data_IF_133519322675
#
_entry.id   IF_133519322675
#
_cell.length_a   1.000
_cell.length_b   1.000
_cell.length_c   1.000
_cell.angle_alpha   90.00
_cell.angle_beta   90.00
_cell.angle_gamma   90.00
#
_symmetry.space_group_name_H-M   'P 1'
#
loop_
_entity.id
_entity.type
_entity.pdbx_description
1 polymer ?
#
# COMPACT_ATOMS: atom_id res chain seq x y z
N UNK A 1 -37.17 -20.28 -48.60
CA UNK A 1 -36.02 -20.48 -48.25
C UNK A 1 -34.98 -20.04 -47.66
N UNK A 2 -34.69 -18.73 -48.01
CA UNK A 2 -33.78 -17.62 -48.09
C UNK A 2 -33.94 -16.88 -46.45
N UNK A 3 -35.16 -16.19 -46.45
CA UNK A 3 -35.05 -15.88 -45.12
C UNK A 3 -34.64 -15.95 -44.12
N UNK A 4 -35.15 -17.81 -43.65
CA UNK A 4 -34.73 -18.33 -42.17
C UNK A 4 -33.12 -18.46 -42.00
N UNK A 5 -32.58 -18.49 -43.31
CA UNK A 5 -31.55 -18.72 -43.26
C UNK A 5 -30.37 -17.57 -42.61
N UNK A 6 -30.85 -16.38 -43.51
CA UNK A 6 -30.68 -14.93 -42.61
C UNK A 6 -30.63 -14.82 -41.50
N UNK A 7 -31.85 -15.37 -40.66
CA UNK A 7 -32.22 -15.23 -39.85
C UNK A 7 -31.61 -15.85 -38.98
N UNK A 8 -31.02 -16.98 -39.32
CA UNK A 8 -29.92 -18.15 -38.55
C UNK A 8 -28.84 -17.39 -38.51
N UNK A 9 -28.34 -16.81 -39.78
CA UNK A 9 -26.76 -15.83 -39.71
C UNK A 9 -27.16 -15.07 -38.55
N UNK A 10 -27.91 -14.35 -38.32
CA UNK A 10 -27.63 -12.50 -37.63
C UNK A 10 -28.14 -13.40 -36.28
N UNK A 11 -28.66 -14.95 -35.86
CA UNK A 11 -29.19 -15.13 -34.56
C UNK A 11 -27.22 -15.55 -34.03
N UNK A 12 -26.89 -15.88 -34.77
CA UNK A 12 -25.89 -16.55 -34.55
C UNK A 12 -24.47 -15.59 -34.55
N UNK A 13 -24.43 -14.57 -34.94
CA UNK A 13 -23.96 -13.30 -35.25
C UNK A 13 -23.47 -13.02 -33.93
N UNK A 14 -25.37 -12.56 -33.53
CA UNK A 14 -25.63 -11.56 -32.33
C UNK A 14 -24.98 -12.78 -31.20
N UNK A 15 -25.40 -14.13 -31.02
CA UNK A 15 -24.77 -14.99 -29.87
C UNK A 15 -23.39 -15.12 -29.38
N UNK A 16 -22.44 -15.16 -31.22
CA UNK A 16 -21.12 -14.56 -30.69
C UNK A 16 -20.69 -13.65 -30.57
N UNK A 17 -21.16 -12.50 -30.74
CA UNK A 17 -20.58 -10.76 -30.39
C UNK A 17 -21.22 -10.97 -28.70
N UNK A 18 -22.13 -11.60 -28.45
CA UNK A 18 -22.73 -11.64 -26.84
C UNK A 18 -21.23 -12.64 -25.71
N UNK A 19 -21.35 -13.39 -26.29
CA UNK A 19 -20.36 -14.41 -25.99
C UNK A 19 -18.91 -13.77 -25.77
N UNK A 20 -18.19 -13.16 -27.04
CA UNK A 20 -17.23 -12.32 -26.69
C UNK A 20 -17.04 -11.02 -25.71
N UNK A 21 -18.34 -10.16 -25.75
CA UNK A 21 -18.81 -9.45 -24.84
C UNK A 21 -18.63 -9.78 -23.32
N UNK A 22 -19.23 -11.41 -23.41
CA UNK A 22 -18.98 -11.98 -21.65
C UNK A 22 -17.77 -12.48 -21.29
N UNK A 23 -16.84 -12.78 -22.21
CA UNK A 23 -15.51 -13.45 -22.11
C UNK A 23 -15.09 -11.92 -21.44
N UNK A 24 -15.03 -10.82 -22.50
CA UNK A 24 -14.26 -9.49 -22.05
C UNK A 24 -14.43 -9.47 -21.01
N UNK A 25 -15.34 -9.16 -20.43
CA UNK A 25 -16.19 -8.62 -19.24
C UNK A 25 -15.23 -9.58 -18.09
N UNK A 26 -15.70 -10.87 -18.21
CA UNK A 26 -15.02 -11.92 -17.51
C UNK A 26 -13.39 -12.32 -17.37
N UNK A 27 -12.70 -11.49 -18.29
CA UNK A 27 -11.14 -11.35 -18.43
C UNK A 27 -10.60 -10.15 -17.96
N UNK A 28 -11.46 -8.83 -18.09
CA UNK A 28 -11.94 -7.85 -17.36
C UNK A 28 -11.37 -8.05 -15.97
N UNK A 29 -13.01 -8.34 -15.40
CA UNK A 29 -12.96 -8.94 -14.10
C UNK A 29 -11.95 -9.71 -13.52
N UNK A 30 -11.20 -10.65 -14.31
CA UNK A 30 -10.17 -11.46 -14.32
C UNK A 30 -9.07 -10.45 -13.55
N UNK A 31 -8.80 -10.05 -14.60
CA UNK A 31 -7.61 -9.15 -14.95
C UNK A 31 -7.51 -8.23 -13.71
N UNK A 32 -8.72 -7.41 -13.83
CA UNK A 32 -9.21 -6.63 -12.15
C UNK A 32 -8.17 -7.59 -10.94
N UNK A 33 -9.50 -7.94 -10.95
CA UNK A 33 -8.78 -9.07 -9.61
C UNK A 33 -7.35 -9.65 -9.69
N UNK A 34 -6.71 -10.12 -10.60
CA UNK A 34 -5.67 -10.69 -10.84
C UNK A 34 -4.41 -9.68 -10.49
N UNK A 35 -4.69 -7.98 -10.68
CA UNK A 35 -3.77 -6.97 -10.62
C UNK A 35 -4.16 -6.71 -9.10
N UNK A 36 -5.27 -6.85 -8.62
CA UNK A 36 -5.87 -6.64 -6.94
C UNK A 36 -5.38 -7.83 -6.24
N UNK A 37 -5.36 -8.31 -6.54
CA UNK A 37 -4.20 -9.98 -5.39
C UNK A 37 -3.56 -9.74 -5.70
N UNK A 38 -2.66 -9.00 -5.03
CA UNK A 38 -1.17 -9.24 -5.03
C UNK A 38 -0.42 -10.18 -4.76
N UNK A 39 0.73 -11.21 -5.47
CA UNK A 39 1.19 -12.21 -5.60
C UNK A 39 1.15 -13.13 -4.40
N UNK A 40 0.79 -13.10 -3.76
CA UNK A 40 0.88 -13.28 -1.93
C UNK A 40 -0.53 -12.86 -0.86
N UNK A 41 -1.80 -13.55 -1.55
CA UNK A 41 -2.91 -13.33 -0.49
C UNK A 41 -3.01 -13.15 0.71
N UNK A 42 -1.74 -14.77 1.09
CA UNK A 42 -1.82 -15.06 2.58
C UNK A 42 -0.94 -13.86 3.54
N UNK A 43 -0.11 -13.36 2.98
CA UNK A 43 0.83 -12.04 2.99
C UNK A 43 -0.26 -10.80 3.61
N UNK A 44 -1.50 -10.65 2.69
CA UNK A 44 -2.07 -9.36 2.75
C UNK A 44 -2.83 -9.87 3.94
N UNK A 45 -3.72 -11.06 4.14
CA UNK A 45 -4.23 -11.33 5.17
C UNK A 45 -3.63 -11.66 6.55
N UNK A 46 -2.43 -11.54 6.83
CA UNK A 46 -1.51 -11.92 7.56
C UNK A 46 -1.43 -10.33 8.18
N UNK A 47 -1.12 -9.25 7.41
CA UNK A 47 -0.96 -7.53 7.65
C UNK A 47 -2.11 -7.33 8.40
N UNK A 48 -3.59 -7.74 7.62
CA UNK A 48 -4.91 -6.92 8.16
C UNK A 48 -5.02 -7.47 9.38
N UNK A 49 -4.93 -8.55 9.99
CA UNK A 49 -5.02 -9.59 10.96
C UNK A 49 -4.51 -8.87 12.18
N UNK A 50 -2.63 -8.26 11.63
CA UNK A 50 -2.00 -8.02 12.58
C UNK A 50 -2.47 -6.13 13.38
N UNK A 51 -2.70 -5.74 11.82
CA UNK A 51 -3.55 -4.40 11.95
C UNK A 51 -4.70 -4.82 12.61
N UNK A 52 -5.34 -5.47 12.44
CA UNK A 52 -6.85 -5.22 12.99
C UNK A 52 -6.31 -5.72 15.04
N UNK A 53 -5.21 -6.86 15.22
CA UNK A 53 -5.14 -6.67 16.53
C UNK A 53 -4.34 -5.42 17.60
N UNK A 54 -3.50 -5.31 16.95
CA UNK A 54 -2.28 -3.98 17.17
C UNK A 54 -2.78 -2.27 16.92
N UNK A 55 -4.19 -2.20 16.35
CA UNK A 55 -4.94 -0.80 15.50
C UNK A 55 -4.54 0.13 16.42
N UNK A 56 -4.37 0.61 17.80
CA UNK A 56 -4.31 1.52 18.70
C UNK A 56 -2.75 1.70 18.66
N UNK A 57 -1.62 0.99 18.47
CA UNK A 57 -0.33 1.05 18.29
C UNK A 57 0.02 1.73 16.73
N UNK A 58 -0.21 1.09 15.84
CA UNK A 58 -0.36 1.49 14.28
C UNK A 58 -0.90 3.21 14.40
N UNK A 59 -1.71 3.49 14.95
CA UNK A 59 -2.34 4.87 14.87
C UNK A 59 -1.44 5.82 15.58
N UNK A 60 -0.60 5.40 17.02
CA UNK A 60 -0.21 6.11 17.94
C UNK A 60 1.15 6.24 17.35
N UNK A 61 1.73 5.12 16.03
CA UNK A 61 2.89 5.53 15.52
C UNK A 61 2.34 6.35 14.04
N UNK A 62 2.17 6.39 13.81
CA UNK A 62 1.56 7.11 12.89
C UNK A 62 1.56 8.72 12.84
N UNK A 63 0.36 9.17 14.28
CA UNK A 63 0.52 9.61 14.65
C UNK A 63 1.68 10.49 15.11
N UNK A 64 2.97 9.62 15.47
CA UNK A 64 4.01 10.28 16.10
C UNK A 64 5.00 10.38 14.92
N UNK A 65 4.84 10.04 14.35
CA UNK A 65 5.83 10.03 13.25
C UNK A 65 5.42 11.64 12.41
N UNK A 66 3.95 11.98 12.00
CA UNK A 66 3.69 13.18 11.41
C UNK A 66 3.71 14.07 12.89
N UNK A 67 3.98 14.06 14.00
CA UNK A 67 4.24 15.00 14.70
C UNK A 67 5.63 15.43 14.77
N UNK A 68 6.47 14.33 14.69
CA UNK A 68 7.74 14.56 14.78
C UNK A 68 8.28 15.14 13.75
N UNK A 69 8.00 14.91 12.49
CA UNK A 69 7.83 15.18 11.38
C UNK A 69 7.52 17.06 11.55
N UNK A 70 6.50 17.54 11.81
CA UNK A 70 6.53 18.79 11.96
C UNK A 70 7.14 19.80 13.04
N UNK A 71 8.17 19.34 13.98
CA UNK A 71 8.64 19.57 14.48
C UNK A 71 9.90 20.10 14.44
N UNK A 72 10.32 19.76 13.60
CA UNK A 72 11.72 19.72 12.88
C UNK A 72 11.84 20.52 11.59
N UNK A 73 11.58 21.85 11.68
CA UNK A 73 12.15 22.60 10.13
C UNK A 73 13.07 21.70 9.39
N UNK A 74 12.66 21.67 7.97
CA UNK A 74 13.56 20.93 6.99
C UNK A 74 13.51 19.20 6.87
N UNK A 75 12.77 19.33 7.97
CA UNK A 75 12.62 17.31 7.74
C UNK A 75 12.38 16.61 6.45
N UNK A 76 13.09 15.80 5.91
CA UNK A 76 12.92 15.30 4.83
C UNK A 76 12.34 13.75 5.01
N UNK A 77 12.47 13.12 6.56
CA UNK A 77 12.24 11.79 6.29
C UNK A 77 12.77 11.67 8.18
N UNK A 78 11.30 10.81 8.27
CA UNK A 78 11.31 10.54 9.61
C UNK A 78 10.70 9.08 9.65
N UNK A 79 12.23 7.76 10.33
CA UNK A 79 11.75 6.62 10.18
C UNK A 79 12.18 5.52 11.71
N UNK A 80 11.17 5.10 12.34
CA UNK A 80 10.67 5.04 13.75
C UNK A 80 10.82 3.32 13.79
N UNK A 81 11.32 2.73 14.42
CA UNK A 81 11.38 1.56 14.90
C UNK A 81 10.46 1.23 16.71
N UNK A 82 10.79 0.25 17.14
CA UNK A 82 10.09 -0.04 18.23
C UNK A 82 11.45 0.12 19.41
N UNK A 83 12.54 0.34 18.79
CA UNK A 83 14.44 0.48 19.35
C UNK A 83 14.57 1.97 19.19
N UNK A 84 14.21 2.39 17.91
CA UNK A 84 14.71 3.90 17.57
C UNK A 84 13.79 4.63 16.62
N UNK A 85 14.39 6.08 16.94
CA UNK A 85 14.06 7.59 15.94
C UNK A 85 15.00 7.60 15.30
N UNK A 86 14.60 7.91 13.81
CA UNK A 86 16.26 8.41 12.33
C UNK A 86 15.21 9.82 11.63
N UNK A 87 15.80 10.78 12.00
CA UNK A 87 15.09 12.28 11.28
C UNK A 87 16.65 12.27 10.54
N UNK A 88 15.92 12.51 9.25
CA UNK A 88 16.72 13.53 8.23
C UNK A 88 16.57 14.78 7.91
N UNK A 89 17.30 15.76 8.21
CA UNK A 89 17.31 16.81 7.78
C UNK A 89 18.26 17.46 6.98
N UNK A 90 18.19 18.16 5.42
CA UNK A 90 19.56 18.40 5.19
C UNK A 90 20.04 17.49 4.19
N UNK A 91 19.38 16.49 4.07
CA UNK A 91 20.45 15.20 3.29
C UNK A 91 21.22 14.40 4.67
N UNK A 92 21.56 14.77 6.27
CA UNK A 92 21.54 14.05 7.29
C UNK A 92 20.90 13.11 8.07
N UNK A 93 20.81 12.20 7.70
CA UNK A 93 20.29 11.39 8.94
C UNK A 93 20.97 11.51 10.57
N UNK A 94 19.96 11.63 11.41
CA UNK A 94 20.30 11.28 12.78
C UNK A 94 19.01 10.55 13.62
N UNK A 95 19.89 9.25 14.19
CA UNK A 95 19.33 8.53 14.82
C UNK A 95 19.99 8.44 16.48
N UNK A 96 18.96 7.95 17.16
CA UNK A 96 18.74 8.27 18.73
C UNK A 96 17.57 7.40 19.15
N UNK A 97 18.12 6.88 20.37
CA UNK A 97 16.88 5.78 21.22
C UNK A 97 15.43 6.16 21.15
N UNK A 98 14.86 5.44 21.41
CA UNK A 98 12.99 6.23 21.42
C UNK A 98 13.15 6.61 22.72
N UNK A 99 12.25 7.80 23.22
CA UNK A 99 11.99 7.88 24.25
C UNK A 99 11.19 6.88 25.34
N UNK A 100 11.03 6.38 26.45
CA UNK A 100 10.52 5.69 27.04
C UNK A 100 8.88 5.32 27.11
N UNK A 101 8.42 6.81 26.64
CA UNK A 101 6.87 7.05 26.21
C UNK A 101 6.88 6.60 24.61
N UNK A 102 7.72 6.57 23.63
CA UNK A 102 7.92 6.36 22.23
C UNK A 102 8.19 4.75 22.68
N UNK A 103 9.04 3.91 22.79
CA UNK A 103 9.09 2.53 22.97
C UNK A 103 7.65 2.06 23.63
N UNK A 104 7.40 2.44 25.13
CA UNK A 104 5.74 1.93 25.34
C UNK A 104 4.67 2.17 24.09
N UNK A 105 4.41 3.05 23.38
CA UNK A 105 3.43 3.05 22.62
C UNK A 105 3.92 2.38 21.36
N UNK A 106 5.06 1.82 21.09
CA UNK A 106 5.55 1.01 19.93
C UNK A 106 5.59 -0.74 19.99
N UNK A 107 5.30 -0.70 21.60
CA UNK A 107 6.06 -2.06 22.05
C UNK A 107 4.99 -3.19 21.06
N UNK A 108 3.67 -2.93 20.80
CA UNK A 108 2.84 -3.67 20.31
C UNK A 108 2.90 -3.97 18.47
N UNK A 109 3.51 -2.89 18.03
CA UNK A 109 4.14 -2.95 16.85
C UNK A 109 5.15 -4.79 16.57
N UNK A 110 4.78 -5.01 15.33
CA UNK A 110 5.58 -6.55 14.98
C UNK A 110 7.29 -5.27 14.95
N UNK A 111 8.17 -5.98 14.61
CA UNK A 111 8.93 -5.41 13.57
C UNK A 111 9.30 -4.64 12.77
N UNK A 112 8.75 -3.59 13.17
CA UNK A 112 8.05 -3.00 11.35
C UNK A 112 8.88 -1.76 11.82
N UNK A 113 9.05 -0.61 10.58
CA UNK A 113 9.23 0.69 10.68
C UNK A 113 8.46 1.29 9.94
N UNK A 114 7.81 2.30 10.57
CA UNK A 114 7.30 3.26 10.32
C UNK A 114 7.69 4.61 9.94
N UNK A 115 7.71 5.13 8.47
CA UNK A 115 8.49 6.06 7.76
C UNK A 115 7.18 7.08 7.54
N UNK A 116 7.84 8.15 7.20
CA UNK A 116 7.20 9.60 6.97
C UNK A 116 8.14 10.14 6.09
N UNK A 117 8.34 10.49 4.38
CA UNK A 117 8.50 11.23 3.80
C UNK A 117 7.91 12.51 3.10
N UNK A 118 8.80 13.56 3.20
CA UNK A 118 8.74 14.92 2.49
C UNK A 118 7.60 14.74 1.16
N UNK A 119 8.45 13.75 0.28
CA UNK A 119 7.50 13.60 -0.75
C UNK A 119 6.20 13.12 -0.76
N UNK A 120 5.95 12.57 0.45
CA UNK A 120 4.53 11.73 0.42
C UNK A 120 4.32 12.51 1.91
N UNK A 121 3.95 13.77 1.97
CA UNK A 121 3.70 14.83 3.35
C UNK A 121 2.84 14.14 3.67
N UNK A 122 1.72 13.59 3.82
CA UNK A 122 0.32 13.04 3.90
C UNK A 122 -0.08 11.84 4.15
N UNK A 123 1.55 10.96 4.44
CA UNK A 123 1.26 9.82 4.39
C UNK A 123 2.35 9.51 5.38
N UNK A 124 2.21 8.28 6.12
CA UNK A 124 2.86 7.31 7.26
C UNK A 124 2.64 5.68 6.22
N UNK A 125 4.23 5.50 6.35
CA UNK A 125 4.01 4.16 5.43
C UNK A 125 4.60 2.90 6.68
N UNK A 126 4.24 1.87 6.94
CA UNK A 126 5.25 1.04 7.33
C UNK A 126 5.72 -0.25 6.94
N UNK A 127 6.31 -0.66 6.75
CA UNK A 127 7.41 -1.70 6.13
C UNK A 127 7.58 -2.85 7.69
N UNK A 128 7.26 -3.74 6.99
CA UNK A 128 7.17 -5.38 7.96
C UNK A 128 9.45 -5.41 7.73
N UNK A 129 10.06 -5.24 8.91
CA UNK A 129 11.56 -5.96 8.60
C UNK A 129 11.66 -7.52 8.61
N UNK A 130 12.59 -8.31 7.92
CA UNK A 130 12.56 -9.78 7.82
C UNK A 130 12.23 -10.37 6.73
N UNK A 131 11.55 -10.01 6.02
CA UNK A 131 11.31 -9.85 4.54
C UNK A 131 11.98 -9.82 3.37
N UNK A 132 11.90 -10.81 3.04
CA UNK A 132 13.51 -10.30 0.98
C UNK A 132 12.33 -9.77 0.25
N UNK A 133 12.79 -8.91 -0.20
CA UNK A 133 11.77 -8.21 -1.31
C UNK A 133 11.24 -9.22 -2.09
N UNK A 134 10.11 -8.79 -2.76
CA UNK A 134 9.48 -7.32 -2.65
C UNK A 134 8.03 -7.62 -1.15
N UNK A 135 8.50 -6.46 -1.01
CA UNK A 135 8.12 -6.32 0.56
C UNK A 135 6.32 -5.85 0.23
N UNK A 136 5.24 -5.89 1.53
CA UNK A 136 4.09 -5.63 1.46
C UNK A 136 4.09 -4.03 2.01
N UNK A 137 3.40 -3.42 1.87
CA UNK A 137 3.31 -2.06 3.29
C UNK A 137 2.00 -1.66 3.45
N UNK A 138 1.73 -1.43 4.33
CA UNK A 138 1.02 -0.50 5.22
C UNK A 138 0.83 0.93 5.27
N UNK A 139 0.12 1.66 4.42
CA UNK A 139 -0.16 2.98 4.61
C UNK A 139 -1.32 3.48 5.29
N UNK A 140 -0.78 4.82 5.75
CA UNK A 140 -1.43 5.42 7.05
C UNK A 140 -1.69 6.84 6.03
N UNK A 141 -2.78 7.42 5.58
CA UNK A 141 -2.78 8.72 5.24
C UNK A 141 -4.69 9.31 5.91
N UNK A 142 -4.63 10.37 6.86
CA UNK A 142 -6.01 10.83 7.36
C UNK A 142 -6.60 11.86 5.98
N UNK A 143 -6.06 12.06 4.51
CA UNK A 143 -6.69 13.37 3.92
C UNK A 143 -6.43 12.61 2.39
N UNK A 144 -6.20 11.65 2.74
CA UNK A 144 -5.91 10.30 0.99
C UNK A 144 -7.24 10.39 0.43
N UNK A 145 -7.59 10.46 -0.61
CA UNK A 145 -9.12 10.89 -1.63
C UNK A 145 -8.92 9.59 -2.33
N UNK A 146 -7.46 9.14 -2.63
CA UNK A 146 -7.12 8.60 -3.88
C UNK A 146 -6.04 7.71 -3.66
N UNK A 147 -5.78 6.57 -3.09
CA UNK A 147 -5.12 5.82 -2.70
C UNK A 147 -4.81 4.84 -3.68
N UNK A 148 -5.65 4.35 -4.82
CA UNK A 148 -5.55 3.55 -5.99
C UNK A 148 -4.64 4.87 -7.32
N UNK A 149 -4.83 5.77 -7.22
CA UNK A 149 -4.13 6.75 -8.09
C UNK A 149 -2.50 6.62 -7.36
N UNK A 150 -2.44 7.32 -6.27
CA UNK A 150 -1.14 6.91 -5.76
C UNK A 150 -0.57 6.10 -5.75
N UNK A 151 -0.69 5.37 -5.57
CA UNK A 151 -0.43 2.76 -5.74
C UNK A 151 0.27 3.32 -6.92
N UNK A 152 -0.69 3.46 -8.20
CA UNK A 152 -0.07 3.27 -9.45
C UNK A 152 1.10 3.99 -10.18
N UNK A 153 1.21 5.30 -9.48
CA UNK A 153 1.42 6.47 -9.71
C UNK A 153 3.52 6.15 -8.94
N UNK A 154 3.07 5.32 -8.12
CA UNK A 154 4.00 4.61 -7.27
C UNK A 154 4.97 3.69 -7.66
N UNK A 155 3.68 2.60 -8.43
CA UNK A 155 4.51 1.47 -9.11
C UNK A 155 4.33 0.35 -8.15
N UNK A 156 3.43 0.48 -7.08
CA UNK A 156 2.86 -0.62 -6.08
C UNK A 156 1.78 -1.58 -7.52
N UNK A 157 1.73 -2.94 -7.34
CA UNK A 157 1.56 -3.85 -7.94
C UNK A 157 -0.17 -3.78 -7.62
N UNK A 158 -0.52 -3.97 -6.46
CA UNK A 158 -1.45 -4.48 -5.67
C UNK A 158 -2.34 -3.16 -4.65
N UNK A 159 -3.28 -2.79 -4.04
CA UNK A 159 -3.86 -2.76 -3.15
C UNK A 159 -4.94 -2.85 -2.33
N UNK A 160 -5.40 -2.86 -1.26
CA UNK A 160 -6.63 -3.35 -0.54
C UNK A 160 -6.84 -2.05 0.40
N UNK A 161 -7.56 -1.33 -0.05
CA UNK A 161 -8.70 -0.52 0.73
C UNK A 161 -8.87 -0.92 2.18
N UNK A 162 -8.78 -0.48 3.47
CA UNK A 162 -9.33 -1.18 4.90
C UNK A 162 -10.64 -0.11 5.16
N UNK A 163 -10.24 0.82 5.33
CA UNK A 163 -10.80 1.90 5.69
C UNK A 163 -10.49 3.22 5.06
N UNK A 164 -10.94 4.11 5.36
CA UNK A 164 -11.28 6.09 5.21
C UNK A 164 -9.53 6.13 5.63
N UNK A 165 -8.16 5.74 6.20
CA UNK A 165 -7.21 5.97 6.49
C UNK A 165 -6.20 5.30 5.98
N UNK A 166 -6.56 3.44 6.45
CA UNK A 166 -5.42 2.55 5.93
C UNK A 166 -5.83 1.79 4.49
N UNK A 167 -4.67 1.80 4.20
CA UNK A 167 -4.84 0.77 3.06
C UNK A 167 -3.64 -0.11 2.91
N UNK A 168 -3.74 -1.43 2.62
CA UNK A 168 -2.27 -2.32 2.18
C UNK A 168 -2.01 -2.14 1.04
N UNK A 169 -0.66 -1.80 0.62
CA UNK A 169 0.13 -1.79 -0.66
C UNK A 169 0.42 -2.69 -0.94
N UNK A 170 0.92 -3.48 -2.06
CA UNK A 170 1.27 -4.78 -2.11
C UNK A 170 2.88 -4.10 -2.57
N UNK A 171 3.49 -5.05 -3.40
CA UNK A 171 4.89 -4.81 -3.69
C UNK A 171 5.45 -4.27 -5.55
N UNK A 172 6.24 -3.09 -4.60
CA UNK A 172 6.85 -2.64 -6.00
C UNK A 172 7.98 -3.38 -6.64
N UNK A 173 7.69 -4.07 -7.69
CA UNK A 173 8.43 -5.05 -8.37
C UNK A 173 9.66 -4.68 -9.03
N UNK A 174 10.04 -3.19 -9.17
CA UNK A 174 11.13 -2.98 -9.70
C UNK A 174 12.42 -2.35 -8.38
N UNK A 175 13.15 -2.88 -7.73
CA UNK A 175 13.82 -3.19 -6.57
C UNK A 175 14.77 -1.20 -6.59
N UNK A 176 15.13 -0.50 -8.03
CA UNK A 176 14.99 0.70 -7.48
C UNK A 176 14.38 1.50 -7.64
N UNK A 177 12.96 1.55 -7.53
CA UNK A 177 11.89 1.91 -7.58
C UNK A 177 11.38 1.74 -5.76
N UNK A 178 11.42 0.69 -5.48
CA UNK A 178 10.96 0.39 -4.32
C UNK A 178 12.49 0.68 -3.26
N UNK A 179 13.33 0.56 -3.09
CA UNK A 179 14.66 1.32 -2.38
C UNK A 179 14.63 2.83 -2.97
N UNK A 180 13.64 3.64 -3.90
CA UNK A 180 13.21 4.88 -3.65
C UNK A 180 12.47 5.15 -2.76
N UNK A 181 10.64 4.42 -2.79
CA UNK A 181 10.09 4.47 -1.79
C UNK A 181 10.17 4.22 -0.83
N UNK A 182 11.06 3.54 0.18
CA UNK A 182 12.10 3.69 1.07
C UNK A 182 13.22 4.51 1.59
N UNK A 183 14.43 4.73 0.84
CA UNK A 183 15.00 6.17 1.05
C UNK A 183 14.63 7.53 1.12
N UNK A 184 13.64 8.07 -0.04
CA UNK A 184 12.93 9.32 0.41
C UNK A 184 13.77 9.89 -1.42
#
# INVERSE_FOLDING_TARGET
MRLRTLAKATAMVVGIAALLAALFVGWIAWSISGHFTGKDPVHFDSVLVELARNRPAYDAAAARVLELSAQIPGTTRVAMTTMNTSVTVGGAERSGPNSPADAQRLRALREEVAVWQAKDADRVFFRFYGEDSPTVWLMYSASDRHPGAFARDRGFRSLRIIDEYWTVLGPIPDDARDRAQWNG
#
